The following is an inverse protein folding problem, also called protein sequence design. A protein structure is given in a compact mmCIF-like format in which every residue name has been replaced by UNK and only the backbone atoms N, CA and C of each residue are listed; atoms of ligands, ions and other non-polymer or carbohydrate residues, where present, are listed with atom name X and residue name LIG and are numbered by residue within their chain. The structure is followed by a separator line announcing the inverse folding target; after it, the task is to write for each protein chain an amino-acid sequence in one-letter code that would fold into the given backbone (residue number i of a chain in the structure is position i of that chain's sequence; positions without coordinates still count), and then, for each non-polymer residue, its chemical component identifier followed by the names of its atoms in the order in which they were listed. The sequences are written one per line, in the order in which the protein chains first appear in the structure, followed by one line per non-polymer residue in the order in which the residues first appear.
data_IF_086729074211
#
_entry.id   IF_086729074211
#
_cell.length_a   1.000
_cell.length_b   1.000
_cell.length_c   1.000
_cell.angle_alpha   90.00
_cell.angle_beta   90.00
_cell.angle_gamma   90.00
#
_symmetry.space_group_name_H-M   'P 1'
#
loop_
_entity.id
_entity.type
_entity.pdbx_description
1 polymer ?
#
# COMPACT_ATOMS: atom_id res chain seq x y z
N UNK A 1 -0.66 -3.50 9.85
CA UNK A 1 -2.10 -3.47 8.52
C UNK A 1 -2.62 -2.60 8.15
N UNK A 2 -3.75 -2.45 9.27
CA UNK A 2 -4.56 -1.30 8.93
C UNK A 2 -4.66 0.20 8.56
N UNK A 3 -3.32 0.75 9.37
CA UNK A 3 -2.85 1.89 8.83
C UNK A 3 -2.38 2.32 7.69
N UNK A 4 -1.81 1.05 7.13
CA UNK A 4 -1.33 1.59 5.64
C UNK A 4 -2.13 0.83 4.55
N UNK A 5 -2.50 -0.24 4.54
CA UNK A 5 -3.65 -1.06 3.65
C UNK A 5 -5.38 -0.88 3.86
N UNK A 6 -5.65 -0.41 4.52
CA UNK A 6 -7.11 0.10 4.82
C UNK A 6 -7.59 0.75 3.43
N UNK A 7 -8.64 0.66 2.67
CA UNK A 7 -9.09 1.29 1.46
C UNK A 7 -7.65 1.08 0.47
N UNK A 8 -6.82 -0.29 0.33
CA UNK A 8 -5.54 0.11 -0.69
C UNK A 8 -4.86 1.41 -0.41
N UNK A 9 -4.53 2.09 1.05
CA UNK A 9 -3.82 3.28 1.39
C UNK A 9 -4.66 4.77 0.70
N UNK A 10 -6.04 4.63 0.43
CA UNK A 10 -6.41 5.66 -0.18
C UNK A 10 -7.46 6.40 0.45
N UNK A 11 -6.75 6.77 1.76
CA UNK A 11 -6.98 7.44 2.85
C UNK A 11 -6.06 8.74 3.31
N UNK A 12 -7.19 9.38 3.62
CA UNK A 12 -6.34 11.02 3.71
C UNK A 12 -5.04 10.47 5.26
N UNK A 13 -5.30 10.52 6.19
CA UNK A 13 -4.67 10.00 7.51
C UNK A 13 -3.71 8.34 7.12
N UNK A 14 -3.23 8.29 6.06
CA UNK A 14 -2.86 6.91 5.16
C UNK A 14 -1.37 6.88 6.00
N UNK A 15 -0.81 6.08 6.84
CA UNK A 15 0.55 6.08 7.12
C UNK A 15 1.54 5.43 6.45
N UNK A 16 1.50 6.49 5.61
CA UNK A 16 2.48 6.31 4.09
C UNK A 16 4.20 6.18 4.46
N UNK A 17 4.68 6.56 5.39
CA UNK A 17 6.13 6.32 5.95
C UNK A 17 5.85 5.79 7.46
N UNK A 18 6.82 4.43 7.62
CA UNK A 18 6.88 4.03 8.38
C UNK A 18 7.99 3.84 8.93
N UNK A 19 8.59 4.47 10.16
CA UNK A 19 9.49 4.38 11.03
C UNK A 19 10.26 3.07 11.64
N UNK A 20 10.97 2.51 11.50
CA UNK A 20 11.02 1.37 12.14
C UNK A 20 12.90 1.55 12.78
N UNK A 21 12.68 1.18 13.84
CA UNK A 21 14.26 1.15 14.83
C UNK A 21 15.24 0.65 14.10
N UNK A 22 16.52 0.79 13.93
CA UNK A 22 17.82 0.04 12.97
C UNK A 22 17.46 -1.61 13.68
N UNK A 23 17.58 -1.84 15.02
CA UNK A 23 17.74 -3.11 15.58
C UNK A 23 16.83 -4.09 15.28
N UNK A 24 15.10 -3.51 14.61
CA UNK A 24 14.57 -4.79 14.51
C UNK A 24 14.22 -4.32 13.06
N UNK A 25 15.03 -3.78 11.84
CA UNK A 25 14.30 -3.37 10.66
C UNK A 25 13.96 -4.76 9.87
N UNK A 26 14.71 -6.02 10.14
CA UNK A 26 14.54 -7.14 9.17
C UNK A 26 13.27 -7.86 9.56
N UNK A 27 13.49 -7.78 11.42
CA UNK A 27 12.53 -8.78 11.59
C UNK A 27 10.87 -8.08 10.88
N UNK A 28 11.12 -6.74 11.73
CA UNK A 28 10.07 -5.75 10.67
C UNK A 28 9.63 -6.01 9.61
N UNK A 29 10.44 -6.06 8.57
CA UNK A 29 10.02 -6.05 7.10
C UNK A 29 9.58 -7.86 6.98
N UNK A 30 10.12 -8.63 7.23
CA UNK A 30 10.01 -10.23 7.45
C UNK A 30 8.61 -10.28 7.73
N UNK A 31 8.14 -9.88 8.84
CA UNK A 31 6.67 -9.97 9.82
C UNK A 31 5.70 -9.22 8.22
N UNK A 32 6.36 -7.73 8.04
CA UNK A 32 5.56 -7.49 7.30
C UNK A 32 5.07 -7.74 5.87
N UNK A 33 5.97 -8.59 5.15
CA UNK A 33 6.36 -9.43 4.21
C UNK A 33 5.10 -10.37 4.07
N UNK A 34 5.57 -11.38 5.21
CA UNK A 34 4.32 -12.39 5.94
C UNK A 34 2.71 -12.07 5.41
N UNK A 35 2.84 -11.08 6.46
CA UNK A 35 1.22 -10.35 6.62
C UNK A 35 0.92 -9.66 5.07
N UNK A 36 1.11 -9.43 4.74
CA UNK A 36 1.11 -8.70 3.03
C UNK A 36 1.13 -9.13 1.93
N UNK A 37 1.81 -10.56 1.65
CA UNK A 37 1.66 -11.80 0.96
C UNK A 37 0.74 -12.38 1.14
N UNK A 38 0.20 -12.46 2.42
CA UNK A 38 -1.21 -13.40 2.70
C UNK A 38 -2.68 -12.76 2.73
N UNK A 39 -2.55 -11.55 1.97
CA UNK A 39 -3.97 -10.49 2.10
C UNK A 39 -4.41 -10.75 0.41
N UNK A 40 -6.11 -11.31 0.72
CA UNK A 40 -6.69 -11.92 -0.80
C UNK A 40 -7.04 -10.66 -1.21
N UNK A 41 -6.62 -10.70 -2.73
CA UNK A 41 -7.04 -9.52 -3.58
C UNK A 41 -8.26 -9.81 -3.80
N UNK A 42 -9.55 -9.50 -4.53
CA UNK A 42 -10.49 -9.86 -5.03
C UNK A 42 -11.46 -8.81 -5.21
N UNK A 43 -12.71 -9.45 -5.06
CA UNK A 43 -14.47 -9.19 -5.34
C UNK A 43 -14.37 -8.59 -4.07
N UNK A 44 -14.83 -7.41 -3.42
CA UNK A 44 -15.16 -6.54 -2.09
C UNK A 44 -16.61 -7.47 -1.32
N UNK A 45 -17.02 -8.28 -2.38
CA UNK A 45 -18.30 -8.84 -1.50
C UNK A 45 -17.98 -10.15 -0.92
N UNK A 46 -16.82 -10.65 -1.54
CA UNK A 46 -16.39 -12.11 -0.60
C UNK A 46 -16.05 -11.35 0.51
N UNK A 47 -16.68 -12.43 1.65
CA UNK A 47 -15.95 -11.89 3.04
C UNK A 47 -14.31 -12.42 3.26
N UNK A 48 -13.71 -12.77 2.58
CA UNK A 48 -12.57 -12.77 2.57
C UNK A 48 -11.43 -12.01 1.33
N UNK A 49 -12.21 -11.22 1.35
CA UNK A 49 -11.43 -10.10 0.55
C UNK A 49 -10.75 -9.25 1.34
N UNK A 50 -9.52 -8.79 1.75
CA UNK A 50 -8.90 -7.81 2.25
C UNK A 50 -8.34 -6.67 1.62
N UNK A 51 -8.34 -6.72 0.12
CA UNK A 51 -8.06 -5.39 -0.67
C UNK A 51 -8.92 -5.87 -2.54
N UNK A 52 -9.67 -4.75 -2.22
CA UNK A 52 -10.09 -4.50 -3.33
C UNK A 52 -9.62 -3.68 -4.70
N UNK A 53 -10.25 -3.29 -5.21
CA UNK A 53 -9.64 -2.45 -6.19
C UNK A 53 -9.19 -0.84 -6.32
N UNK A 54 -8.54 -0.15 -7.01
CA UNK A 54 -8.57 0.96 -6.70
C UNK A 54 -9.31 1.98 -7.49
N UNK A 55 -9.44 3.08 -6.79
CA UNK A 55 -10.68 3.77 -7.09
C UNK A 55 -10.56 4.25 -8.87
N UNK A 56 -9.73 4.46 -9.48
CA UNK A 56 -9.65 4.28 -10.99
C UNK A 56 -8.30 3.96 -11.41
N UNK A 57 -8.25 3.51 -12.77
CA UNK A 57 -6.96 3.28 -13.39
C UNK A 57 -6.34 4.15 -13.47
N UNK A 58 -6.45 5.28 -13.73
CA UNK A 58 -5.17 6.31 -13.43
C UNK A 58 -4.60 6.82 -12.09
N UNK A 59 -5.73 5.93 -11.20
CA UNK A 59 -4.77 6.11 -9.57
C UNK A 59 -3.96 5.38 -9.64
N UNK A 60 -4.10 3.58 -10.22
CA UNK A 60 -3.88 2.85 -10.31
C UNK A 60 -2.22 2.60 -11.10
N UNK A 61 -2.38 3.27 -11.66
CA UNK A 61 -0.85 3.73 -13.04
C UNK A 61 -0.09 4.75 -11.99
N UNK A 62 -0.68 5.57 -11.24
CA UNK A 62 0.08 6.85 -10.32
C UNK A 62 0.44 6.00 -9.28
N UNK A 63 0.14 5.00 -8.26
CA UNK A 63 1.02 3.99 -7.78
C UNK A 63 2.07 3.11 -8.04
N UNK A 64 1.50 2.59 -9.20
CA UNK A 64 2.56 1.94 -10.10
C UNK A 64 4.23 2.82 -10.69
N UNK A 65 3.81 3.96 -11.00
CA UNK A 65 4.79 5.16 -11.17
C UNK A 65 5.89 5.31 -9.86
N UNK A 66 5.70 4.91 -8.85
CA UNK A 66 6.14 5.14 -7.88
C UNK A 66 7.14 4.30 -7.44
N UNK A 67 6.50 2.71 -7.93
CA UNK A 67 6.94 1.32 -7.39
C UNK A 67 7.93 1.23 -8.67
N UNK A 68 7.53 1.51 -9.59
CA UNK A 68 8.54 1.68 -11.16
C UNK A 68 9.95 2.83 -10.58
N UNK A 69 10.15 3.35 -10.21
CA UNK A 69 10.99 4.43 -9.90
C UNK A 69 10.65 5.78 -11.43
N UNK A 70 9.55 5.46 -11.71
CA UNK A 70 9.08 6.71 -12.34
C UNK A 70 8.24 7.99 -12.08
N UNK A 71 8.80 8.42 -10.95
CA UNK A 71 8.63 9.76 -10.18
C UNK A 71 8.57 11.08 -11.08
N UNK A 72 7.28 11.18 -12.23
CA UNK A 72 7.05 12.53 -12.28
C UNK A 72 6.76 13.09 -11.06
N UNK A 73 7.74 14.47 -11.34
CA UNK A 73 7.36 15.53 -10.07
C UNK A 73 6.16 16.60 -10.71
N UNK A 74 5.02 16.63 -10.28
CA UNK A 74 3.80 17.16 -10.55
C UNK A 74 3.62 18.56 -9.57
N UNK A 75 5.17 19.04 -9.41
CA UNK A 75 5.60 20.53 -9.38
C UNK A 75 4.59 21.48 -10.59
N UNK A 76 3.99 21.59 -10.85
CA UNK A 76 3.02 22.22 -11.87
C UNK A 76 2.21 23.14 -10.86
N UNK A 77 2.86 23.54 -10.13
CA UNK A 77 2.64 25.29 -9.36
C UNK A 77 3.93 26.27 -8.64
#
# INVERSE_FOLDING_TARGET
MMANFYSQGQVCSNASKVLVHRSIVDEFVSKLREKTSAMRVGDPLEEDTKVGAHISRQHMEKVKSYIDGQFVSSSGI
#
